data_IF_756209960979
#
_entry.id   IF_756209960979
#
_cell.length_a   1.000
_cell.length_b   1.000
_cell.length_c   1.000
_cell.angle_alpha   90.00
_cell.angle_beta   90.00
_cell.angle_gamma   90.00
#
_symmetry.space_group_name_H-M   'P 1'
#
loop_
_entity.id
_entity.type
_entity.pdbx_description
1 polymer ?
#
# COMPACT_ATOMS: atom_id res chain seq x y z
N UNK A 1 -11.27 8.10 5.72
CA UNK A 1 -13.04 7.48 5.30
C UNK A 1 -13.24 7.63 4.21
N UNK A 2 -12.58 8.25 3.05
CA UNK A 2 -13.32 8.06 1.59
C UNK A 2 -12.76 7.55 1.21
N UNK A 3 -11.32 6.86 0.96
CA UNK A 3 -11.05 5.35 -0.19
C UNK A 3 -12.04 4.48 0.68
N UNK A 4 -12.17 3.92 1.54
CA UNK A 4 -13.10 2.44 1.70
C UNK A 4 -14.45 2.79 1.35
N UNK A 5 -15.22 4.14 0.39
CA UNK A 5 -16.54 3.90 0.51
C UNK A 5 -16.02 3.85 -1.31
N UNK A 6 -15.21 3.94 -1.71
CA UNK A 6 -14.91 3.24 -3.24
C UNK A 6 -14.76 1.80 -3.59
N UNK A 7 -14.72 1.21 -2.44
CA UNK A 7 -14.68 -0.55 -2.44
C UNK A 7 -15.80 -1.16 -2.14
N UNK A 8 -16.54 -0.31 -1.27
CA UNK A 8 -17.83 -1.10 -0.59
C UNK A 8 -19.06 -0.59 -1.99
N UNK A 9 -18.67 -0.22 -2.74
CA UNK A 9 -19.54 -0.28 -3.58
C UNK A 9 -19.45 -0.69 -4.96
N UNK A 10 -18.31 -1.77 -4.81
CA UNK A 10 -17.60 -2.68 -5.93
C UNK A 10 -18.81 -4.20 -6.01
N UNK A 11 -19.04 -4.36 -4.02
CA UNK A 11 -19.47 -5.23 -3.99
C UNK A 11 -21.38 -5.80 -4.28
N UNK A 12 -22.00 -4.88 -4.69
CA UNK A 12 -23.50 -5.35 -4.89
C UNK A 12 -23.97 -4.16 -6.08
N UNK A 13 -23.99 -5.28 -6.88
CA UNK A 13 -25.00 -5.46 -7.85
C UNK A 13 -24.54 -6.77 -9.08
N UNK A 14 -25.04 -7.93 -8.94
CA UNK A 14 -24.92 -8.88 -10.48
C UNK A 14 -26.08 -8.45 -11.34
N UNK A 15 -25.63 -7.49 -11.96
CA UNK A 15 -26.41 -7.65 -13.37
C UNK A 15 -26.05 -7.46 -14.80
N UNK A 16 -25.96 -8.53 -15.41
CA UNK A 16 -25.39 -8.13 -16.93
C UNK A 16 -25.51 -6.60 -17.24
N UNK A 17 -23.98 -5.99 -17.04
CA UNK A 17 -24.01 -4.08 -18.03
C UNK A 17 -24.70 -4.39 -18.99
N UNK A 18 -25.67 -4.35 -19.30
CA UNK A 18 -26.14 -3.45 -20.55
C UNK A 18 -26.17 -1.86 -20.71
N UNK A 19 -25.06 -1.24 -20.86
CA UNK A 19 -25.24 0.43 -21.48
C UNK A 19 -26.04 0.66 -22.88
N UNK A 20 -27.00 0.95 -22.29
CA UNK A 20 -27.87 1.37 -23.08
C UNK A 20 -27.86 3.29 -23.53
N UNK A 21 -27.46 3.78 -24.32
CA UNK A 21 -27.88 5.12 -24.71
C UNK A 21 -28.81 5.51 -25.05
N UNK A 22 -29.51 6.55 -24.54
CA UNK A 22 -30.69 6.99 -25.61
C UNK A 22 -30.68 8.17 -26.77
N UNK A 23 -30.34 7.42 -27.84
CA UNK A 23 -29.97 9.06 -28.76
C UNK A 23 -31.49 9.50 -29.15
N UNK A 24 -31.79 10.88 -29.53
CA UNK A 24 -33.04 11.25 -29.88
C UNK A 24 -32.75 11.59 -31.24
N UNK A 25 -33.57 10.66 -32.19
CA UNK A 25 -33.53 11.13 -33.39
C UNK A 25 -34.75 11.98 -34.25
N UNK A 26 -34.00 13.23 -34.44
CA UNK A 26 -34.46 14.51 -35.02
C UNK A 26 -35.56 14.14 -36.03
N UNK A 27 -36.23 13.38 -36.01
CA UNK A 27 -37.37 13.28 -36.90
C UNK A 27 -38.70 12.36 -37.25
N UNK A 28 -38.70 11.81 -35.46
CA UNK A 28 -39.92 11.13 -34.86
C UNK A 28 -39.47 11.06 -33.50
N UNK A 29 -40.23 11.36 -32.93
CA UNK A 29 -40.42 11.08 -30.89
C UNK A 29 -40.40 9.76 -30.48
N UNK A 30 -39.31 9.16 -30.97
CA UNK A 30 -39.48 7.34 -30.83
C UNK A 30 -38.28 7.55 -30.49
N UNK A 31 -37.90 6.55 -29.37
CA UNK A 31 -36.45 6.94 -28.61
C UNK A 31 -35.86 5.15 -29.25
N UNK A 32 -35.12 5.16 -29.78
CA UNK A 32 -33.85 3.89 -30.22
C UNK A 32 -33.36 4.06 -28.80
N UNK A 33 -33.28 2.49 -28.14
CA UNK A 33 -32.42 2.17 -26.99
C UNK A 33 -31.03 1.13 -27.95
N UNK A 34 -30.10 1.43 -28.10
CA UNK A 34 -29.24 1.27 -28.12
C UNK A 34 -28.14 0.57 -27.63
N UNK A 35 -28.28 -0.35 -26.83
CA UNK A 35 -27.81 -1.43 -26.03
C UNK A 35 -26.54 -2.06 -26.54
N UNK A 36 -25.10 -2.16 -26.13
CA UNK A 36 -23.97 -2.28 -26.15
C UNK A 36 -23.68 -3.92 -25.37
N UNK A 37 -23.07 -4.69 -25.64
CA UNK A 37 -23.11 -5.97 -24.51
C UNK A 37 -21.56 -4.90 -24.43
N UNK A 38 -21.48 -5.00 -22.86
CA UNK A 38 -19.93 -4.87 -22.42
C UNK A 38 -19.15 -5.74 -22.39
N UNK A 39 -17.76 -6.43 -23.37
CA UNK A 39 -17.04 -6.94 -23.67
C UNK A 39 -16.06 -6.16 -22.82
N UNK A 40 -15.82 -5.80 -22.30
CA UNK A 40 -14.53 -5.02 -20.89
C UNK A 40 -14.49 -6.39 -20.35
N UNK A 41 -12.82 -6.23 -20.25
CA UNK A 41 -12.84 -6.89 -18.99
C UNK A 41 -13.12 -6.24 -17.50
N UNK A 42 -13.88 -7.46 -16.81
CA UNK A 42 -14.41 -7.28 -15.80
C UNK A 42 -14.18 -8.32 -14.95
N UNK A 43 -13.87 -7.91 -13.54
CA UNK A 43 -13.39 -9.12 -12.85
C UNK A 43 -14.85 -9.36 -12.11
N UNK A 44 -15.38 -10.50 -11.96
CA UNK A 44 -16.26 -11.17 -11.22
C UNK A 44 -15.84 -11.89 -9.51
N UNK A 45 -16.29 -10.99 -9.12
CA UNK A 45 -15.80 -11.67 -7.71
C UNK A 45 -16.97 -12.88 -7.43
N UNK A 46 -16.11 -14.10 -6.64
CA UNK A 46 -16.97 -15.67 -6.29
C UNK A 46 -16.62 -15.22 -4.74
N UNK A 47 -17.39 -15.66 -4.15
CA UNK A 47 -17.53 -15.83 -2.57
C UNK A 47 -17.18 -17.16 -2.34
N UNK A 48 -16.42 -18.26 -1.54
CA UNK A 48 -16.77 -19.19 -1.15
C UNK A 48 -16.55 -19.17 -0.07
N UNK A 49 -17.82 -19.95 0.11
CA UNK A 49 -17.88 -20.45 1.90
C UNK A 49 -16.96 -21.09 2.47
N UNK A 50 -17.17 -22.44 1.65
CA UNK A 50 -16.50 -23.63 2.06
C UNK A 50 -14.61 -22.94 2.64
N UNK A 51 -13.90 -21.83 1.54
CA UNK A 51 -13.13 -22.38 1.76
C UNK A 51 -12.91 -20.80 3.35
N UNK A 52 -11.16 -21.24 3.64
CA UNK A 52 -10.97 -20.25 5.01
C UNK A 52 -9.55 -19.69 4.93
N UNK A 53 -8.92 -20.30 3.42
CA UNK A 53 -7.89 -19.73 3.50
C UNK A 53 -7.94 -19.17 2.31
N UNK A 54 -7.03 -17.68 2.48
CA UNK A 54 -7.05 -17.13 1.13
C UNK A 54 -5.55 -16.96 0.64
N UNK A 55 -5.80 -18.09 -0.31
CA UNK A 55 -4.54 -18.41 -1.15
C UNK A 55 -3.95 -17.38 -1.99
N UNK A 56 -3.00 -16.93 -2.34
CA UNK A 56 -2.64 -15.52 -3.12
C UNK A 56 -1.71 -15.60 -4.14
N UNK A 57 -1.86 -17.51 -4.80
CA UNK A 57 -1.66 -18.04 -6.20
C UNK A 57 -1.74 -16.76 -7.18
N UNK A 58 -0.79 -16.34 -7.90
CA UNK A 58 -0.26 -15.02 -8.58
C UNK A 58 0.43 -15.75 -8.93
N UNK A 59 0.64 -16.13 -10.46
CA UNK A 59 1.03 -15.80 -11.58
C UNK A 59 1.41 -14.71 -11.78
N UNK A 60 1.72 -13.70 -11.44
CA UNK A 60 2.32 -12.18 -12.04
C UNK A 60 2.77 -12.02 -13.01
N UNK A 61 1.96 -11.94 -14.33
CA UNK A 61 2.48 -11.71 -15.59
C UNK A 61 2.28 -10.23 -15.98
N UNK A 62 3.44 -9.77 -16.58
CA UNK A 62 3.48 -8.09 -16.66
C UNK A 62 2.78 -7.98 -18.21
N UNK A 63 2.63 -9.35 -18.26
CA UNK A 63 1.55 -9.61 -20.09
C UNK A 63 -0.21 -10.01 -19.66
N UNK A 64 -0.74 -9.72 -18.66
CA UNK A 64 -2.15 -9.45 -18.21
C UNK A 64 -3.11 -8.55 -18.70
N UNK A 65 -2.71 -8.86 -20.13
CA UNK A 65 -3.81 -7.91 -21.34
C UNK A 65 -5.12 -8.64 -20.76
N UNK A 66 -5.89 -7.65 -20.41
CA UNK A 66 -7.48 -7.69 -19.68
C UNK A 66 -8.14 -7.56 -21.18
N UNK A 67 -8.54 -8.86 -21.74
CA UNK A 67 -9.39 -9.44 -22.34
C UNK A 67 -10.30 -10.10 -22.15
N UNK A 68 -9.93 -11.10 -21.42
CA UNK A 68 -10.43 -12.07 -20.53
C UNK A 68 -11.18 -11.62 -19.18
N UNK A 69 -12.29 -12.40 -19.15
CA UNK A 69 -13.22 -12.10 -17.56
C UNK A 69 -12.18 -12.69 -16.27
N UNK A 70 -11.85 -12.13 -15.66
CA UNK A 70 -11.35 -12.47 -14.28
C UNK A 70 -12.11 -13.24 -13.25
N UNK A 71 -11.81 -13.79 -13.23
CA UNK A 71 -12.60 -14.87 -11.56
C UNK A 71 -12.24 -14.98 -10.42
N UNK A 72 -11.98 -13.62 -9.77
CA UNK A 72 -12.16 -14.04 -8.54
C UNK A 72 -12.23 -14.16 -7.37
N UNK A 73 -11.79 -15.21 -6.67
CA UNK A 73 -12.26 -16.05 -5.78
C UNK A 73 -12.10 -15.21 -4.19
N UNK A 74 -13.03 -14.96 -3.50
CA UNK A 74 -12.72 -14.51 -1.93
C UNK A 74 -13.01 -15.49 -1.26
N UNK A 75 -12.40 -16.01 -0.43
CA UNK A 75 -12.85 -16.91 0.85
C UNK A 75 -12.89 -15.81 2.11
N UNK A 76 -13.86 -16.51 3.15
CA UNK A 76 -14.05 -16.18 4.21
C UNK A 76 -13.55 -15.10 5.18
N UNK A 77 -11.90 -15.57 4.86
CA UNK A 77 -10.75 -14.92 5.26
C UNK A 77 -10.75 -13.75 5.17
N UNK A 78 -10.66 -13.81 3.62
CA UNK A 78 -10.26 -12.45 2.78
C UNK A 78 -11.25 -11.49 2.93
N UNK A 79 -12.66 -12.10 2.82
CA UNK A 79 -14.09 -11.43 2.92
C UNK A 79 -14.10 -10.21 3.82
N UNK A 80 -13.32 -10.82 5.11
CA UNK A 80 -13.43 -9.67 6.01
C UNK A 80 -12.50 -8.72 6.37
N UNK A 81 -11.79 -8.33 5.45
CA UNK A 81 -10.32 -7.42 4.95
C UNK A 81 -10.28 -6.84 3.94
N UNK A 82 -11.09 -6.06 4.14
CA UNK A 82 -10.81 -4.79 3.21
C UNK A 82 -9.39 -4.73 2.22
N UNK A 83 -8.19 -5.04 3.09
CA UNK A 83 -6.95 -4.91 2.15
C UNK A 83 -6.98 -6.22 1.50
N UNK A 84 -7.31 -7.13 2.33
CA UNK A 84 -6.91 -8.52 1.47
C UNK A 84 -7.83 -8.54 -0.19
N UNK A 85 -8.90 -7.75 -0.64
CA UNK A 85 -9.74 -7.41 -1.67
C UNK A 85 -8.90 -6.72 -2.65
N UNK A 86 -8.43 -5.36 -1.80
CA UNK A 86 -7.53 -4.69 -2.69
C UNK A 86 -5.96 -5.19 -3.33
N UNK A 87 -5.54 -6.36 -2.21
CA UNK A 87 -4.29 -7.27 -2.40
C UNK A 87 -4.61 -7.54 -4.02
N UNK A 88 -5.66 -8.43 -3.98
CA UNK A 88 -6.27 -9.03 -4.78
C UNK A 88 -6.19 -8.33 -6.27
N UNK A 89 -6.88 -7.21 -6.48
CA UNK A 89 -7.40 -6.62 -7.30
C UNK A 89 -5.99 -5.73 -7.77
N UNK A 90 -5.36 -5.31 -7.10
CA UNK A 90 -3.90 -4.82 -7.19
C UNK A 90 -3.27 -5.90 -8.15
N UNK A 91 -3.08 -7.27 -7.32
CA UNK A 91 -2.53 -8.23 -7.96
C UNK A 91 -2.77 -8.75 -9.25
N UNK A 92 -4.03 -8.42 -9.12
CA UNK A 92 -4.88 -8.73 -10.95
C UNK A 92 -4.33 -7.57 -11.89
N UNK A 93 -4.48 -6.31 -11.37
CA UNK A 93 -3.76 -5.00 -12.48
C UNK A 93 -1.83 -5.23 -12.29
N UNK A 94 -1.34 -6.06 -12.03
CA UNK A 94 0.03 -6.22 -11.97
C UNK A 94 1.07 -6.00 -11.68
N UNK A 95 0.09 -5.49 -9.79
CA UNK A 95 1.13 -5.04 -9.05
C UNK A 95 1.96 -6.41 -8.55
N UNK A 96 2.97 -6.72 -8.98
CA UNK A 96 3.76 -8.07 -7.83
C UNK A 96 3.88 -7.79 -6.60
N UNK A 97 3.66 -9.17 -6.34
CA UNK A 97 4.47 -9.73 -5.06
C UNK A 97 6.08 -9.16 -4.96
N UNK A 98 5.72 -7.79 -3.31
CA UNK A 98 6.83 -7.44 -3.61
C UNK A 98 8.21 -8.51 -2.99
N UNK A 99 8.01 -9.52 -2.43
CA UNK A 99 9.20 -10.53 -2.71
C UNK A 99 9.77 -10.77 -4.27
N UNK A 100 9.17 -10.52 -4.87
CA UNK A 100 9.14 -11.28 -6.83
C UNK A 100 9.84 -10.23 -6.92
N UNK A 101 10.08 -8.77 -6.75
CA UNK A 101 11.08 -8.15 -6.83
C UNK A 101 12.33 -8.00 -7.81
N UNK A 102 13.12 -7.90 -8.81
CA UNK A 102 14.28 -8.40 -9.01
C UNK A 102 15.44 -7.41 -8.23
N UNK A 103 15.05 -6.65 -7.33
CA UNK A 103 15.89 -5.73 -6.79
C UNK A 103 15.79 -6.44 -4.94
N UNK A 104 14.85 -7.44 -4.64
CA UNK A 104 14.28 -7.59 -3.26
C UNK A 104 15.80 -8.11 -2.76
N UNK A 105 16.67 -8.90 -3.29
CA UNK A 105 17.98 -9.64 -2.31
C UNK A 105 18.52 -8.54 -1.56
N UNK A 106 17.94 -7.20 -1.88
CA UNK A 106 19.02 -6.10 -1.19
C UNK A 106 18.02 -5.75 0.42
N UNK A 107 17.14 -6.07 0.11
CA UNK A 107 15.96 -6.18 1.65
C UNK A 107 15.56 -6.91 1.97
N UNK A 108 15.67 -7.93 1.50
CA UNK A 108 15.22 -9.26 2.21
C UNK A 108 16.67 -10.88 1.68
N UNK A 109 16.20 -11.65 2.44
CA UNK A 109 16.65 -13.00 2.13
C UNK A 109 16.10 -14.14 2.25
N UNK A 110 15.68 -14.96 1.03
CA UNK A 110 14.35 -15.43 1.19
C UNK A 110 14.89 -17.22 1.44
N UNK A 111 14.43 -17.87 2.45
CA UNK A 111 15.07 -18.87 3.01
C UNK A 111 13.98 -19.95 2.15
N UNK A 112 14.44 -20.71 1.01
CA UNK A 112 13.61 -21.74 0.06
C UNK A 112 13.38 -22.77 1.14
N UNK A 113 14.37 -23.39 2.24
CA UNK A 113 14.04 -24.66 2.73
C UNK A 113 12.76 -24.38 3.62
N UNK A 114 12.90 -23.05 4.40
CA UNK A 114 11.52 -23.17 5.15
C UNK A 114 9.84 -22.77 4.05
N UNK A 115 10.27 -23.26 2.81
CA UNK A 115 8.93 -22.48 1.97
C UNK A 115 8.52 -23.87 1.58
N UNK A 116 7.44 -24.38 1.61
CA UNK A 116 7.21 -25.42 0.65
C UNK A 116 7.00 -25.87 -0.87
N UNK A 117 7.44 -26.92 -1.57
CA UNK A 117 7.61 -26.57 -2.46
C UNK A 117 6.86 -26.53 -3.86
N UNK A 118 5.37 -26.31 -3.26
CA UNK A 118 4.58 -25.41 -4.08
C UNK A 118 4.38 -24.26 -4.38
N UNK A 119 5.18 -23.71 -2.97
CA UNK A 119 5.30 -22.18 -3.26
C UNK A 119 6.27 -21.34 -3.10
N UNK A 120 7.64 -22.27 -3.60
CA UNK A 120 8.77 -21.53 -3.75
C UNK A 120 8.69 -20.92 -5.24
N UNK A 121 7.97 -21.34 -6.21
CA UNK A 121 7.42 -20.56 -7.72
C UNK A 121 7.10 -19.05 -7.03
N UNK A 122 6.02 -18.59 -5.93
CA UNK A 122 5.69 -17.39 -6.02
C UNK A 122 7.04 -16.67 -4.98
N UNK A 123 8.52 -17.25 -5.29
CA UNK A 123 9.48 -16.61 -4.78
C UNK A 123 10.19 -16.38 -5.74
N UNK A 124 9.62 -16.76 -6.81
CA UNK A 124 10.77 -16.85 -7.92
C UNK A 124 11.29 -15.07 -8.44
N UNK A 125 12.35 -14.14 -8.33
CA UNK A 125 12.41 -13.15 -9.27
C UNK A 125 11.85 -12.96 -10.62
N UNK A 126 11.45 -11.64 -11.07
CA UNK A 126 10.67 -11.48 -12.05
C UNK A 126 11.44 -10.51 -12.45
N UNK A 127 12.33 -10.28 -13.92
CA UNK A 127 13.48 -9.72 -13.73
C UNK A 127 12.99 -8.75 -14.86
N UNK A 128 11.53 -8.84 -15.70
CA UNK A 128 11.02 -7.92 -16.64
C UNK A 128 10.05 -7.11 -15.72
N UNK A 129 9.92 -6.66 -14.56
CA UNK A 129 8.89 -5.95 -13.90
C UNK A 129 10.01 -4.81 -13.94
N UNK A 130 9.42 -3.58 -14.15
CA UNK A 130 10.07 -2.27 -14.38
C UNK A 130 9.76 -2.02 -12.82
N UNK A 131 10.82 -1.08 -12.08
CA UNK A 131 10.81 -0.74 -10.52
C UNK A 131 10.49 0.34 -10.36
N UNK A 132 9.19 0.73 -10.66
CA UNK A 132 8.52 1.98 -10.73
C UNK A 132 8.62 2.85 -9.14
N UNK A 133 8.52 2.04 -8.05
CA UNK A 133 8.91 2.52 -6.60
C UNK A 133 9.50 1.73 -6.23
N UNK A 134 10.02 2.49 -5.04
CA UNK A 134 10.95 2.09 -3.73
C UNK A 134 10.15 0.70 -3.03
N UNK A 135 10.98 -0.47 -2.59
CA UNK A 135 10.93 -1.50 -2.22
C UNK A 135 10.40 -1.03 -0.73
N UNK A 136 8.94 -1.39 -0.29
CA UNK A 136 8.33 -0.92 1.23
C UNK A 136 8.04 -2.26 1.53
N UNK A 137 8.97 -2.45 2.94
CA UNK A 137 8.11 -3.85 3.62
C UNK A 137 6.47 -3.84 3.52
N UNK A 138 5.68 -2.42 4.20
CA UNK A 138 4.49 -2.49 4.48
C UNK A 138 3.83 -2.78 3.01
N UNK A 139 4.17 -2.68 1.98
CA UNK A 139 3.42 -2.53 0.60
C UNK A 139 2.38 -3.82 0.63
N UNK A 140 1.11 -3.19 0.12
CA UNK A 140 0.15 -4.64 0.09
C UNK A 140 0.48 -6.02 -0.73
N UNK A 141 1.61 -5.97 -1.69
CA UNK A 141 1.58 -6.97 -2.05
C UNK A 141 2.85 -7.56 -1.56
N UNK A 142 3.72 -7.18 -0.52
CA UNK A 142 4.35 -7.99 0.49
C UNK A 142 4.23 -9.34 1.13
N UNK A 143 4.76 -10.54 1.08
CA UNK A 143 3.59 -11.21 1.65
C UNK A 143 4.27 -11.32 3.54
N UNK A 144 3.82 -12.08 4.12
CA UNK A 144 3.61 -12.39 5.15
C UNK A 144 4.94 -13.09 5.37
N UNK A 145 5.65 -13.21 6.70
CA UNK A 145 6.65 -13.64 6.75
C UNK A 145 6.93 -15.61 6.68
N UNK A 146 5.15 -15.66 7.20
CA UNK A 146 5.15 -17.18 7.25
C UNK A 146 4.07 -17.34 5.66
N UNK A 147 4.05 -16.84 4.82
CA UNK A 147 2.81 -17.57 3.59
C UNK A 147 3.84 -18.95 2.89
N UNK A 148 3.21 -19.28 2.77
CA UNK A 148 3.86 -20.42 1.88
C UNK A 148 4.59 -21.77 3.18
N UNK A 149 4.70 -21.05 4.17
CA UNK A 149 6.28 -21.36 5.26
C UNK A 149 5.85 -23.30 5.13
N UNK A 150 6.85 -23.92 5.53
CA UNK A 150 6.84 -25.44 5.88
C UNK A 150 7.57 -25.67 7.62
N UNK A 151 7.46 -24.93 7.83
CA UNK A 151 8.16 -24.84 9.96
C UNK A 151 7.41 -23.64 10.21
N UNK A 152 8.06 -23.12 10.97
CA UNK A 152 7.70 -22.23 11.91
C UNK A 152 8.54 -21.09 12.19
N UNK A 153 9.76 -21.70 11.21
CA UNK A 153 10.65 -20.66 10.83
C UNK A 153 10.25 -19.74 9.50
N UNK A 154 10.97 -18.08 9.55
CA UNK A 154 10.22 -17.21 8.36
C UNK A 154 10.73 -17.65 7.41
N UNK A 155 9.74 -17.76 6.11
CA UNK A 155 10.16 -17.87 4.45
C UNK A 155 11.17 -16.95 4.25
N UNK A 156 11.58 -15.64 5.12
CA UNK A 156 12.43 -15.18 4.62
C UNK A 156 12.77 -13.79 5.52
N UNK A 157 14.32 -13.62 5.92
CA UNK A 157 14.67 -12.39 6.83
C UNK A 157 15.09 -11.31 6.06
N UNK A 158 14.69 -10.10 6.98
CA UNK A 158 14.90 -8.35 6.76
C UNK A 158 15.99 -8.15 7.10
N UNK A 159 17.45 -7.96 5.87
CA UNK A 159 18.51 -7.63 6.03
C UNK A 159 18.89 -6.87 6.97
N UNK A 160 18.11 -5.50 6.79
CA UNK A 160 18.25 -3.97 7.30
C UNK A 160 17.59 -3.80 8.51
N UNK A 161 16.46 -4.58 9.10
CA UNK A 161 15.90 -4.66 10.25
C UNK A 161 15.67 -5.95 11.07
N UNK A 162 17.17 -6.36 11.77
CA UNK A 162 17.08 -7.42 12.17
C UNK A 162 16.47 -7.63 13.75
N UNK A 163 15.80 -6.95 14.30
CA UNK A 163 14.94 -6.99 15.32
C UNK A 163 13.32 -7.96 14.76
N UNK A 164 13.43 -8.98 15.64
CA UNK A 164 12.40 -9.52 15.33
C UNK A 164 10.97 -9.37 16.11
N UNK A 165 11.18 -8.00 17.06
CA UNK A 165 9.60 -7.52 17.35
C UNK A 165 9.16 -6.54 15.83
N UNK A 166 10.05 -6.61 14.90
CA UNK A 166 9.68 -5.67 13.72
C UNK A 166 8.43 -6.68 13.10
N UNK A 167 7.57 -5.90 12.96
CA UNK A 167 6.15 -6.57 12.18
C UNK A 167 5.51 -6.18 11.14
N UNK A 168 6.80 -5.85 10.10
CA UNK A 168 6.42 -4.33 8.83
C UNK A 168 5.32 -5.47 7.77
N UNK A 169 5.65 -6.91 7.59
CA UNK A 169 5.39 -7.67 6.20
C UNK A 169 3.78 -7.56 6.19
N UNK A 170 3.15 -8.52 5.28
CA UNK A 170 1.73 -8.96 4.50
C UNK A 170 0.59 -8.53 5.45
N UNK A 171 0.81 -6.67 5.70
CA UNK A 171 -0.73 -6.49 6.10
C UNK A 171 -1.54 -6.67 4.87
N UNK A 172 -2.61 -6.52 5.85
CA UNK A 172 -4.28 -6.51 4.84
C UNK A 172 -5.28 -5.53 5.10
N UNK A 173 -4.62 -4.55 5.52
CA UNK A 173 -5.48 -3.26 5.74
C UNK A 173 -5.85 -1.95 5.00
N UNK A 174 -4.86 -1.83 4.23
CA UNK A 174 -5.26 -0.55 2.67
C UNK A 174 -3.60 -0.51 2.44
N UNK A 175 -3.69 -0.74 0.88
CA UNK A 175 -2.72 -0.01 0.23
C UNK A 175 -1.87 1.22 0.53
N UNK A 176 -0.65 1.04 0.84
CA UNK A 176 0.41 2.03 1.07
C UNK A 176 0.51 3.11 -0.29
N UNK A 177 0.60 4.41 0.21
CA UNK A 177 1.46 5.50 -0.57
C UNK A 177 2.17 4.86 -2.01
N UNK A 178 2.94 4.10 -2.04
CA UNK A 178 3.82 3.53 -3.13
C UNK A 178 2.79 2.12 -3.84
N UNK A 179 1.96 1.72 -3.15
CA UNK A 179 1.21 0.99 -4.01
C UNK A 179 0.27 2.15 -4.78
N UNK A 180 -0.20 2.69 -4.18
CA UNK A 180 -0.84 3.65 -5.11
C UNK A 180 -0.29 4.72 -6.20
N UNK A 181 1.46 5.14 -5.90
CA UNK A 181 2.43 5.54 -6.60
C UNK A 181 2.38 4.78 -8.25
N UNK A 182 2.13 3.42 -7.35
CA UNK A 182 2.73 2.19 -8.88
C UNK A 182 1.37 2.32 -10.10
N UNK A 183 0.31 2.25 -9.10
CA UNK A 183 -0.92 2.18 -9.81
C UNK A 183 -1.06 3.53 -10.87
N UNK A 184 -0.92 4.83 -10.16
CA UNK A 184 -1.08 5.89 -10.99
C UNK A 184 -0.16 5.83 -12.21
N UNK A 185 1.27 5.13 -11.73
CA UNK A 185 2.23 5.43 -13.16
C UNK A 185 2.20 4.29 -14.19
N UNK A 186 1.22 3.12 -13.92
CA UNK A 186 1.13 2.47 -14.42
C UNK A 186 0.05 2.17 -15.16
N UNK A 187 -1.10 3.21 -15.15
CA UNK A 187 -2.45 3.59 -15.38
C UNK A 187 -2.70 4.62 -15.81
N UNK A 188 -2.11 6.06 -15.19
CA UNK A 188 -2.75 6.86 -15.06
C UNK A 188 -1.60 8.48 -15.79
N UNK A 189 -0.40 8.20 -15.21
CA UNK A 189 0.24 9.25 -15.55
C UNK A 189 0.57 9.74 -16.74
N UNK A 190 0.08 8.68 -18.22
CA UNK A 190 0.04 9.16 -19.51
C UNK A 190 -0.96 9.53 -20.08
N UNK A 191 -2.11 9.51 -19.27
CA UNK A 191 -3.59 9.21 -19.55
C UNK A 191 -4.55 11.13 -19.70
N UNK A 192 -3.09 11.75 -18.88
CA UNK A 192 -3.97 13.27 -18.36
C UNK A 192 -2.65 14.18 -17.99
N UNK A 193 -2.76 15.46 -18.40
CA UNK A 193 -1.88 16.20 -18.22
C UNK A 193 -1.94 17.38 -17.08
N UNK A 194 -1.86 16.79 -15.88
CA UNK A 194 -2.29 17.32 -14.23
C UNK A 194 -1.70 18.50 -14.20
N UNK A 195 -2.37 19.98 -14.12
CA UNK A 195 -1.97 21.52 -13.65
C UNK A 195 -0.85 21.67 -12.23
N UNK A 196 -1.04 20.55 -11.08
CA UNK A 196 -0.79 20.41 -10.19
C UNK A 196 0.53 19.75 -9.91
N UNK A 197 1.76 20.40 -9.25
CA UNK A 197 3.03 20.20 -9.36
C UNK A 197 3.05 19.67 -7.52
N UNK A 198 3.07 18.55 -7.97
CA UNK A 198 3.01 17.52 -6.03
C UNK A 198 4.93 18.05 -5.30
N UNK A 199 4.58 18.59 -4.76
CA UNK A 199 6.15 18.51 -3.68
C UNK A 199 6.60 17.21 -2.96
N UNK A 200 5.32 16.43 -2.82
CA UNK A 200 5.71 15.04 -2.38
C UNK A 200 4.33 14.41 -2.46
N UNK A 201 4.23 13.17 -3.59
CA UNK A 201 3.60 12.03 -4.05
C UNK A 201 3.19 12.62 -5.34
N UNK A 202 1.60 12.34 -5.92
CA UNK A 202 1.45 12.20 -7.25
C UNK A 202 -0.14 12.79 -7.30
N UNK A 203 -0.65 13.49 -8.57
CA UNK A 203 -1.49 14.15 -8.87
C UNK A 203 -2.86 13.46 -8.72
N UNK A 204 -3.99 13.69 -8.50
CA UNK A 204 -5.55 12.64 -8.53
C UNK A 204 -5.90 12.79 -9.78
N UNK A 205 -6.38 11.35 -9.92
CA UNK A 205 -6.71 10.77 -11.69
C UNK A 205 -8.38 11.17 -11.20
N UNK A 206 -8.72 12.12 -10.54
CA UNK A 206 -10.32 12.53 -10.19
C UNK A 206 -10.49 14.01 -11.30
N UNK A 207 -9.54 14.85 -11.77
CA UNK A 207 -9.63 15.73 -12.60
C UNK A 207 -9.36 17.00 -11.62
N UNK A 208 -9.34 16.43 -9.91
CA UNK A 208 -9.19 17.74 -8.99
C UNK A 208 -7.84 17.98 -9.11
N UNK A 209 -7.10 19.42 -9.10
CA UNK A 209 -5.93 19.96 -9.45
C UNK A 209 -5.20 19.48 -7.22
N UNK A 210 -5.55 18.54 -6.94
CA UNK A 210 -4.80 18.29 -6.06
C UNK A 210 -4.29 17.29 -5.65
N UNK A 211 -3.26 16.57 -5.11
CA UNK A 211 -2.05 15.79 -4.93
C UNK A 211 -2.55 14.18 -3.81
N UNK A 212 -2.49 13.36 -4.42
CA UNK A 212 -2.69 12.01 -3.61
C UNK A 212 -1.20 12.48 -2.48
N UNK A 213 -1.22 12.54 -0.94
CA UNK A 213 -0.32 12.79 0.02
C UNK A 213 0.42 10.89 1.00
N UNK A 214 1.76 11.20 0.68
CA UNK A 214 2.18 9.69 1.54
C UNK A 214 1.72 10.46 3.12
N UNK A 215 1.51 9.69 4.19
CA UNK A 215 1.41 9.52 5.39
C UNK A 215 2.30 10.72 6.34
N UNK A 216 1.84 11.37 7.21
CA UNK A 216 2.34 12.83 7.48
C UNK A 216 2.43 13.81 6.58
N UNK A 217 2.26 13.72 5.16
CA UNK A 217 1.88 15.19 4.45
C UNK A 217 0.41 15.53 4.18
N UNK A 218 0.23 17.00 3.69
CA UNK A 218 -1.22 17.57 3.27
C UNK A 218 -0.88 18.35 3.08
N UNK A 219 -2.30 18.94 2.37
CA UNK A 219 -2.54 20.13 1.41
C UNK A 219 -2.33 19.78 -0.14
N UNK A 220 -2.92 20.85 -1.21
CA UNK A 220 -3.02 20.81 -2.12
C UNK A 220 -1.59 20.12 -2.68
N UNK A 221 -0.42 20.91 -2.93
CA UNK A 221 0.85 19.96 -3.03
C UNK A 221 1.62 19.10 -2.22
N UNK A 222 0.86 18.61 -0.87
CA UNK A 222 1.59 17.78 -0.47
C UNK A 222 2.91 18.26 0.50
N UNK A 223 2.54 19.85 0.28
CA UNK A 223 3.53 20.53 1.34
C UNK A 223 3.99 20.65 2.42
N UNK A 224 2.35 20.48 3.21
CA UNK A 224 2.12 20.75 4.43
C UNK A 224 2.21 19.30 5.70
N UNK A 225 2.75 19.54 6.84
CA UNK A 225 2.21 18.21 7.24
C UNK A 225 1.00 17.96 7.86
N UNK A 226 0.99 16.45 8.16
CA UNK A 226 -0.13 16.02 8.83
C UNK A 226 -0.03 16.39 9.85
N UNK A 227 -1.13 16.84 10.85
CA UNK A 227 -1.65 17.02 12.56
C UNK A 227 -0.34 17.46 13.24
N UNK A 228 -0.07 18.78 12.66
CA UNK A 228 0.32 20.09 12.94
C UNK A 228 -0.24 20.75 14.48
N UNK A 229 0.22 21.36 15.14
CA UNK A 229 -0.39 21.95 16.39
C UNK A 229 -1.21 21.66 17.11
N UNK A 230 -1.48 20.45 17.19
CA UNK A 230 -2.05 20.15 18.46
C UNK A 230 -1.06 20.37 20.12
N UNK A 231 -2.12 20.95 20.99
CA UNK A 231 -1.49 21.54 22.24
C UNK A 231 -0.05 20.44 22.80
N UNK A 232 -0.64 19.01 22.20
CA UNK A 232 -0.12 18.52 23.40
C UNK A 232 1.34 17.09 22.42
N UNK A 233 1.21 17.72 21.37
CA UNK A 233 2.26 16.93 20.04
C UNK A 233 3.78 18.38 20.59
N UNK A 234 5.07 17.27 20.25
CA UNK A 234 6.16 18.43 19.87
C UNK A 234 6.10 18.96 18.92
N UNK A 235 6.80 20.04 19.00
CA UNK A 235 6.71 20.70 17.81
C UNK A 235 6.97 20.26 16.56
N UNK A 236 6.51 21.16 15.67
CA UNK A 236 6.00 20.45 14.28
C UNK A 236 7.48 20.15 13.53
N UNK A 237 8.16 20.96 13.45
CA UNK A 237 9.70 21.11 12.74
C UNK A 237 11.02 21.22 13.54
N UNK A 238 11.81 20.62 13.77
CA UNK A 238 12.75 20.47 14.39
C UNK A 238 14.56 21.14 13.97
N UNK A 239 15.31 21.45 14.49
CA UNK A 239 16.40 21.53 13.53
C UNK A 239 17.19 20.91 14.40
N UNK A 240 17.42 19.83 14.27
CA UNK A 240 18.35 19.41 15.03
C UNK A 240 19.94 19.80 15.10
N UNK A 241 20.67 20.12 16.33
CA UNK A 241 21.77 20.96 16.28
C UNK A 241 23.33 20.02 16.39
N UNK A 242 24.21 20.70 15.50
CA UNK A 242 25.64 19.98 15.83
C UNK A 242 26.20 19.36 16.85
N UNK A 243 25.61 19.94 17.96
CA UNK A 243 26.24 19.71 19.10
C UNK A 243 24.97 19.49 20.44
N UNK A 244 24.06 19.60 20.14
CA UNK A 244 23.26 19.21 20.62
C UNK A 244 23.39 18.00 21.13
N UNK A 245 23.25 16.99 22.55
CA UNK A 245 23.42 15.89 22.92
C UNK A 245 22.32 15.35 23.07
N UNK A 246 21.35 13.99 23.43
CA UNK A 246 20.58 13.88 23.36
C UNK A 246 19.60 14.66 23.25
N UNK A 247 18.13 14.71 22.74
CA UNK A 247 17.17 15.49 22.54
C UNK A 247 15.97 14.50 22.44
N UNK A 248 15.64 14.68 23.86
CA UNK A 248 14.14 13.75 23.92
C UNK A 248 13.14 13.98 22.99
N UNK A 249 11.83 13.39 22.44
CA UNK A 249 10.85 13.92 22.13
C UNK A 249 9.65 12.78 23.00
N UNK A 250 9.28 13.62 23.67
CA UNK A 250 8.07 13.02 24.64
C UNK A 250 6.65 12.98 24.06
N UNK A 251 6.11 11.50 24.05
CA UNK A 251 4.56 11.60 22.97
C UNK A 251 3.37 10.89 24.28
N UNK A 252 3.12 11.86 24.70
CA UNK A 252 2.09 11.51 26.19
C UNK A 252 0.87 11.26 26.20
N UNK A 253 0.20 11.24 24.87
CA UNK A 253 -1.31 11.18 24.82
C UNK A 253 -1.59 10.58 23.71
N UNK A 254 -2.59 9.94 23.25
CA UNK A 254 -3.51 9.23 22.53
C UNK A 254 -3.63 9.85 21.33
N UNK A 255 -2.69 10.55 20.11
CA UNK A 255 -3.05 11.54 19.63
C UNK A 255 -1.88 11.17 18.45
N UNK A 256 -2.56 11.73 17.09
CA UNK A 256 -1.78 11.44 16.06
C UNK A 256 -0.97 13.08 15.59
N UNK A 257 0.77 12.88 16.27
CA UNK A 257 1.70 13.83 15.92
C UNK A 257 2.30 13.75 14.62
N UNK A 258 2.82 14.46 13.96
CA UNK A 258 3.83 14.76 12.75
C UNK A 258 4.99 15.70 13.50
N UNK A 259 6.34 14.57 13.23
CA UNK A 259 7.11 15.89 13.52
C UNK A 259 8.26 15.79 12.89
N UNK A 260 8.63 16.53 11.88
CA UNK A 260 9.40 16.44 10.40
C UNK A 260 11.11 17.49 11.29
N UNK A 261 11.45 16.14 11.82
CA UNK A 261 13.05 16.89 11.61
C UNK A 261 14.15 16.81 10.85
N UNK A 262 15.09 17.67 10.83
CA UNK A 262 15.63 18.70 9.82
C UNK A 262 17.50 18.21 10.47
N UNK A 263 18.17 17.73 9.79
CA UNK A 263 19.28 17.46 10.04
C UNK A 263 20.27 18.48 9.17
N UNK A 264 21.35 18.85 10.25
CA UNK A 264 22.64 19.99 9.72
C UNK A 264 23.10 19.25 8.33
N UNK A 265 23.89 20.62 7.27
CA UNK A 265 24.12 20.20 6.29
C UNK A 265 25.13 18.91 5.91
N UNK A 266 25.11 17.68 4.98
CA UNK A 266 26.12 16.34 5.02
C UNK A 266 25.73 15.75 6.35
N UNK A 267 24.89 15.48 7.49
CA UNK A 267 24.84 14.77 8.64
C UNK A 267 23.36 14.23 8.73
N UNK A 268 23.48 12.67 9.55
CA UNK A 268 22.62 12.32 9.73
C UNK A 268 21.96 12.15 10.94
N UNK A 269 20.60 12.15 11.42
CA UNK A 269 19.90 12.31 12.77
C UNK A 269 19.80 10.59 12.79
N UNK A 270 20.80 10.06 14.03
CA UNK A 270 20.42 9.04 15.18
C UNK A 270 19.02 9.18 15.84
N UNK A 271 18.04 8.25 15.73
CA UNK A 271 16.77 7.77 16.75
C UNK A 271 17.25 6.81 17.20
N UNK A 272 16.66 6.79 18.64
CA UNK A 272 16.79 5.93 19.20
C UNK A 272 15.43 5.83 19.87
N UNK A 273 14.53 4.85 19.99
CA UNK A 273 13.83 4.70 20.75
C UNK A 273 13.84 3.83 22.11
N UNK A 274 13.82 4.51 23.29
CA UNK A 274 14.10 4.18 24.56
C UNK A 274 13.19 3.64 25.19
N UNK A 275 11.92 4.20 24.92
CA UNK A 275 10.31 3.59 25.43
C UNK A 275 9.39 4.27 24.54
N UNK A 276 8.25 3.05 24.53
CA UNK A 276 6.87 2.82 23.53
C UNK A 276 6.12 2.08 24.64
N UNK A 277 4.99 2.26 24.54
CA UNK A 277 3.85 1.77 25.08
C UNK A 277 2.64 1.66 24.20
N UNK A 278 2.36 0.72 23.13
CA UNK A 278 1.25 0.68 22.53
C UNK A 278 0.25 -0.73 21.79
N UNK A 279 -0.67 -0.57 21.59
CA UNK A 279 -1.28 -1.95 21.31
C UNK A 279 -0.57 -3.04 20.41
N UNK A 280 0.03 -4.52 20.77
CA UNK A 280 0.77 -4.73 19.83
C UNK A 280 0.01 -5.36 18.63
N UNK A 281 0.18 -4.77 17.48
CA UNK A 281 -0.35 -4.91 16.19
C UNK A 281 0.34 -6.04 15.55
N UNK A 282 0.23 -7.52 14.88
CA UNK A 282 0.81 -7.49 14.00
C UNK A 282 -0.01 -8.25 12.22
N UNK A 283 0.34 -7.77 11.45
CA UNK A 283 1.74 -6.67 10.92
C UNK A 283 1.10 -5.44 12.03
N UNK A 284 2.04 -4.30 12.44
CA UNK A 284 2.41 -3.20 12.86
C UNK A 284 2.26 -2.43 11.39
N UNK A 285 1.61 -1.36 11.00
CA UNK A 285 1.19 -0.66 10.29
C UNK A 285 1.06 1.01 10.24
N UNK A 286 1.15 1.57 9.37
CA UNK A 286 0.40 3.44 9.66
C UNK A 286 -0.51 3.41 10.65
N UNK A 287 -0.21 4.66 10.41
CA UNK A 287 -1.39 5.10 11.69
C UNK A 287 -1.89 4.16 13.21
N UNK A 288 -0.99 3.19 13.64
CA UNK A 288 -0.76 2.54 14.54
C UNK A 288 -0.56 3.62 16.16
N UNK A 289 0.99 3.13 15.93
CA UNK A 289 1.72 3.54 16.94
C UNK A 289 2.89 4.79 16.78
N UNK A 290 3.73 4.08 16.04
CA UNK A 290 4.95 4.88 15.95
C UNK A 290 5.38 4.94 14.62
N UNK A 291 5.74 5.94 13.68
CA UNK A 291 5.94 5.74 12.19
C UNK A 291 7.60 6.56 11.99
N UNK A 292 8.68 5.75 11.96
CA UNK A 292 9.77 6.68 11.56
C UNK A 292 10.33 6.39 10.00
N UNK A 293 10.17 7.37 9.26
CA UNK A 293 10.47 8.01 7.86
C UNK A 293 11.63 8.63 7.73
N UNK A 294 12.64 7.82 6.82
CA UNK A 294 13.72 8.52 6.90
C UNK A 294 14.72 8.31 5.67
N UNK A 295 13.80 8.25 4.50
CA UNK A 295 14.38 7.98 3.30
C UNK A 295 14.00 9.53 2.71
N UNK A 296 14.82 10.34 1.82
CA UNK A 296 14.35 11.32 1.47
C UNK A 296 13.58 11.87 0.94
N UNK A 297 13.04 11.04 -0.19
CA UNK A 297 11.59 11.97 -0.49
C UNK A 297 10.43 11.35 0.46
N UNK A 298 10.44 10.93 1.86
CA UNK A 298 9.69 10.30 3.32
C UNK A 298 8.06 9.83 2.11
N UNK A 299 8.12 9.21 1.21
CA UNK A 299 7.21 8.93 0.31
C UNK A 299 6.93 7.29 1.33
N UNK A 300 7.75 6.27 1.32
CA UNK A 300 7.61 5.15 1.44
C UNK A 300 7.38 5.26 3.07
N UNK A 301 6.67 3.83 3.34
CA UNK A 301 6.14 3.64 5.12
C UNK A 301 7.39 3.60 5.90
N UNK A 302 8.08 3.15 5.24
CA UNK A 302 9.58 3.40 6.13
C UNK A 302 9.63 1.90 7.75
N UNK A 303 9.86 2.82 8.69
CA UNK A 303 9.37 1.54 9.99
C UNK A 303 8.31 2.17 11.10
N UNK A 304 7.64 0.80 11.11
CA UNK A 304 6.51 1.08 11.79
C UNK A 304 6.57 0.02 12.80
N UNK A 305 6.76 0.67 14.15
CA UNK A 305 6.86 0.22 15.60
C UNK A 305 5.71 0.08 16.01
N UNK A 306 5.59 -0.98 16.54
CA UNK A 306 4.03 -1.40 17.91
C UNK A 306 4.05 -1.99 18.57
N UNK A 307 3.68 -2.09 19.68
CA UNK A 307 3.61 -2.97 21.18
C UNK A 307 4.41 -2.19 22.21
N UNK A 308 4.82 -2.91 23.27
CA UNK A 308 6.07 -2.79 24.24
C UNK A 308 7.13 -2.44 23.92
N UNK A 309 8.00 -1.57 23.64
CA UNK A 309 9.64 -1.33 24.06
C UNK A 309 10.14 -0.75 25.42
N UNK A 310 10.60 -1.23 26.34
CA UNK A 310 11.91 -0.88 27.30
C UNK A 310 13.25 -0.98 26.83
N UNK A 311 14.23 0.35 26.47
CA UNK A 311 15.96 -0.31 26.08
C UNK A 311 16.19 0.28 27.14
#
# INVERSE_FOLDING_TARGET
>A
MQHATMIKNIVQKQVLLKECEKKCVKSTKKYSTKCANITLPFIRFFYDKNKKNSDFNFNGSTSLWKENVYNMEVDVSCNKKAGCIAKKVLMFLGLIPTVRRKDRDIYITVNYRNIYRKYQMYYDKLYDVPLNTNYDYSSIAHFADNYGGSSSEPTFDLKRLSDSGIKLTGQEIRPTFLDLEWLYTAYCKNKFAPTVKCEKGFPKSDGSETCVCPTGFTGKTCKDLQYQNKISCPGTVIHVGDKSGKKELNFNEKKNCTVQLIAPSEKRIRINVDTMECVNNNPCFEDDCLQIKYRPSMTNTDLCLCGTLKN
#
